data_IF_582651109870
#
_entry.id   IF_582651109870
#
_cell.length_a   1.000
_cell.length_b   1.000
_cell.length_c   1.000
_cell.angle_alpha   90.00
_cell.angle_beta   90.00
_cell.angle_gamma   90.00
#
_symmetry.space_group_name_H-M   'P 1'
#
loop_
_entity.id
_entity.type
_entity.pdbx_description
1 polymer ?
#
# COMPACT_ATOMS: atom_id res chain seq x y z
N UNK A 1 5.73 -3.03 9.91
CA UNK A 1 4.79 -2.29 10.04
C UNK A 1 4.63 -2.23 12.08
N UNK A 2 4.44 -1.00 12.28
CA UNK A 2 4.87 -0.79 13.26
C UNK A 2 3.21 -0.23 14.05
N UNK A 3 2.89 -0.54 15.43
CA UNK A 3 2.34 0.10 16.38
C UNK A 3 2.63 0.40 17.61
N UNK A 4 2.30 1.90 17.56
CA UNK A 4 2.75 2.97 18.55
C UNK A 4 4.45 2.92 18.54
N UNK A 5 4.42 2.93 17.65
CA UNK A 5 6.69 2.30 17.45
C UNK A 5 7.46 0.74 17.96
N UNK A 6 6.17 0.58 18.24
CA UNK A 6 7.24 -1.18 18.29
C UNK A 6 6.76 -1.98 16.65
N UNK A 7 7.74 -2.70 16.27
CA UNK A 7 7.83 -3.11 15.20
C UNK A 7 7.02 -4.78 15.05
N UNK A 8 6.17 -5.15 14.77
CA UNK A 8 5.40 -5.94 14.67
C UNK A 8 6.41 -7.32 14.31
N UNK A 9 7.24 -7.08 13.74
CA UNK A 9 8.37 -8.09 13.44
C UNK A 9 9.85 -8.45 14.21
N UNK A 10 9.45 -7.18 15.17
CA UNK A 10 10.31 -7.23 16.37
C UNK A 10 9.72 -8.20 17.40
N UNK A 11 8.20 -8.36 17.75
CA UNK A 11 7.60 -9.09 18.57
C UNK A 11 7.10 -10.19 18.06
N UNK A 12 7.26 -10.44 16.89
CA UNK A 12 6.73 -12.21 16.11
C UNK A 12 7.83 -11.67 14.85
N UNK A 13 9.33 -12.79 14.72
CA UNK A 13 9.92 -13.00 14.20
C UNK A 13 9.38 -14.08 12.83
N UNK A 14 8.55 -14.37 13.21
CA UNK A 14 7.92 -15.64 12.16
C UNK A 14 6.47 -14.36 11.06
N UNK A 15 6.57 -12.67 11.78
CA UNK A 15 5.47 -12.77 10.67
C UNK A 15 5.83 -12.56 9.66
N UNK A 16 4.54 -12.61 8.61
CA UNK A 16 5.39 -12.55 6.96
C UNK A 16 5.90 -14.00 6.08
N UNK A 17 5.96 -14.80 7.51
CA UNK A 17 7.07 -16.20 6.92
C UNK A 17 5.86 -16.99 6.62
N UNK A 18 6.15 -18.19 5.34
CA UNK A 18 5.01 -18.95 5.25
C UNK A 18 4.91 -20.18 5.86
N UNK A 19 5.47 -20.22 7.01
CA UNK A 19 5.30 -21.34 8.43
C UNK A 19 5.49 -20.65 9.40
N UNK A 20 4.52 -19.14 9.91
CA UNK A 20 4.61 -18.71 10.85
C UNK A 20 3.34 -19.14 11.59
N UNK A 21 2.69 -19.41 12.54
CA UNK A 21 1.54 -20.04 13.64
C UNK A 21 0.39 -19.14 12.96
N UNK A 22 0.15 -17.47 13.39
CA UNK A 22 -0.49 -16.78 12.98
C UNK A 22 -1.20 -16.53 11.19
N UNK A 23 -0.34 -17.01 10.64
CA UNK A 23 -0.61 -17.13 8.98
C UNK A 23 -1.02 -15.58 8.40
N UNK A 24 0.44 -14.34 8.99
CA UNK A 24 0.12 -13.19 8.97
C UNK A 24 0.11 -12.79 7.15
N UNK A 25 0.92 -13.45 6.86
CA UNK A 25 0.96 -13.61 4.89
C UNK A 25 -0.45 -13.28 4.14
N UNK A 26 -1.56 -13.50 4.81
CA UNK A 26 -2.98 -14.08 4.48
C UNK A 26 -3.41 -12.65 4.68
N UNK A 27 -2.63 -11.67 5.13
CA UNK A 27 -3.64 -10.38 5.22
C UNK A 27 -3.33 -9.42 3.54
N UNK A 28 -1.71 -9.45 3.77
CA UNK A 28 -1.52 -8.99 2.23
C UNK A 28 -2.04 -9.95 0.99
N UNK A 29 -2.65 -11.56 1.44
CA UNK A 29 -2.96 -12.48 0.42
C UNK A 29 -4.54 -11.58 -0.09
N UNK A 30 -5.23 -11.38 0.84
CA UNK A 30 -6.52 -10.70 1.25
C UNK A 30 -6.52 -9.33 0.46
N UNK A 31 -5.65 -8.30 0.50
CA UNK A 31 -5.03 -7.60 -0.15
C UNK A 31 -5.43 -7.44 -1.81
N UNK A 32 -4.75 -8.18 -2.22
CA UNK A 32 -4.17 -8.59 -3.13
C UNK A 32 -5.57 -9.15 -4.09
N UNK A 33 -6.72 -9.98 -3.04
CA UNK A 33 -7.77 -10.90 -3.61
C UNK A 33 -8.90 -10.22 -3.50
N UNK A 34 -9.13 -9.39 -2.81
CA UNK A 34 -10.26 -8.62 -2.67
C UNK A 34 -10.87 -7.74 -3.65
N UNK A 35 -10.05 -7.02 -4.19
CA UNK A 35 -10.14 -6.24 -5.93
C UNK A 35 -11.47 -7.06 -6.39
N UNK A 36 -10.69 -8.19 -6.51
CA UNK A 36 -11.79 -9.71 -7.63
C UNK A 36 -12.71 -10.13 -6.71
N UNK A 37 -12.70 -10.42 -5.64
CA UNK A 37 -14.44 -10.68 -5.15
C UNK A 37 -14.77 -9.26 -4.98
N UNK A 38 -15.25 -8.48 -5.19
CA UNK A 38 -15.89 -7.11 -4.86
C UNK A 38 -16.19 -7.12 -6.51
N UNK A 39 -15.66 -7.21 -7.51
CA UNK A 39 -15.92 -7.00 -8.75
C UNK A 39 -16.77 -8.43 -9.33
N UNK A 40 -16.15 -9.69 -8.51
CA UNK A 40 -17.34 -10.94 -9.12
C UNK A 40 -18.63 -10.74 -8.76
N UNK A 41 -18.63 -10.10 -7.11
CA UNK A 41 -20.21 -9.60 -6.50
C UNK A 41 -20.98 -8.48 -7.06
N UNK A 42 -19.94 -7.70 -7.58
CA UNK A 42 -20.21 -6.27 -8.20
C UNK A 42 -20.52 -5.93 -9.43
N UNK A 43 -19.77 -6.17 -10.16
CA UNK A 43 -19.24 -6.00 -11.34
C UNK A 43 -17.80 -5.17 -11.75
N UNK A 44 -17.91 -4.20 -10.25
CA UNK A 44 -16.48 -3.20 -10.82
C UNK A 44 -16.28 -2.96 -8.95
N UNK A 45 -15.01 -2.27 -9.08
CA UNK A 45 -14.65 -1.25 -7.45
C UNK A 45 -14.74 0.04 -8.33
N UNK A 46 -15.32 0.83 -7.03
CA UNK A 46 -15.55 2.58 -6.65
C UNK A 46 -15.53 3.26 -5.93
N UNK A 47 -16.11 2.65 -4.77
CA UNK A 47 -15.80 3.38 -3.41
C UNK A 47 -14.89 3.96 -2.70
N UNK A 48 -13.81 2.95 -2.62
CA UNK A 48 -12.90 2.81 -2.21
C UNK A 48 -11.78 3.36 -3.18
N UNK A 49 -11.84 3.20 -4.16
CA UNK A 49 -10.91 3.83 -5.33
C UNK A 49 -11.20 5.43 -5.24
N UNK A 50 -12.54 5.61 -5.05
CA UNK A 50 -12.93 7.50 -5.37
C UNK A 50 -12.69 7.63 -3.72
N UNK A 51 -12.34 7.49 -2.39
CA UNK A 51 -12.51 7.68 -1.29
C UNK A 51 -10.71 8.54 -1.24
N UNK A 52 -9.69 6.82 -1.62
CA UNK A 52 -8.49 7.31 -1.92
C UNK A 52 -7.84 8.06 -2.69
N UNK A 53 -8.66 8.48 -3.95
CA UNK A 53 -8.10 9.75 -4.81
C UNK A 53 -8.64 10.82 -4.04
N UNK A 54 -9.64 11.00 -3.80
CA UNK A 54 -10.50 11.98 -2.35
C UNK A 54 -9.12 12.48 -1.36
N UNK A 55 -9.01 11.49 -0.72
CA UNK A 55 -7.65 12.07 0.29
C UNK A 55 -6.84 12.45 -0.31
N UNK A 56 -6.11 12.14 -1.35
CA UNK A 56 -4.84 12.41 -2.40
C UNK A 56 -4.72 13.82 -2.66
N UNK A 57 -6.40 14.12 -2.98
CA UNK A 57 -6.59 15.40 -3.23
C UNK A 57 -6.79 16.17 -2.39
N UNK A 58 -7.03 15.56 -0.89
CA UNK A 58 -7.43 16.92 0.06
C UNK A 58 -5.48 17.20 0.29
N UNK A 59 -4.67 15.73 0.72
CA UNK A 59 -3.94 16.11 0.87
C UNK A 59 -2.42 17.20 0.09
N UNK A 60 -2.77 17.45 -0.86
CA UNK A 60 -2.59 18.27 -1.99
C UNK A 60 -3.11 19.38 -1.94
N UNK A 61 -4.35 19.78 -2.01
CA UNK A 61 -4.99 21.28 -2.04
C UNK A 61 -4.44 22.03 -0.57
N UNK A 62 -4.63 21.19 0.34
CA UNK A 62 -4.15 21.31 1.70
C UNK A 62 -2.57 21.86 2.11
N UNK A 63 -1.88 21.54 1.23
CA UNK A 63 0.01 20.75 1.16
C UNK A 63 0.33 20.31 2.52
N UNK A 64 -0.61 19.19 3.01
CA UNK A 64 -0.12 18.32 4.70
C UNK A 64 1.11 18.10 4.57
N UNK A 65 1.81 17.39 3.39
CA UNK A 65 3.12 16.96 2.95
C UNK A 65 3.26 15.34 3.41
N UNK A 66 1.82 14.84 3.20
CA UNK A 66 1.58 13.35 3.64
C UNK A 66 1.64 12.48 2.59
N UNK A 67 2.45 11.09 3.54
CA UNK A 67 3.68 10.25 2.95
C UNK A 67 2.68 9.14 2.10
N UNK A 68 2.50 9.35 1.05
CA UNK A 68 1.18 8.25 0.50
C UNK A 68 1.51 7.47 -0.50
N UNK A 69 1.71 5.84 -0.52
CA UNK A 69 1.87 4.94 -1.81
C UNK A 69 1.39 5.80 -2.95
N UNK A 70 2.27 5.88 -4.06
CA UNK A 70 2.01 6.54 -5.24
C UNK A 70 2.74 6.07 -6.36
N UNK A 71 2.64 5.58 -8.13
CA UNK A 71 3.34 5.13 -8.63
C UNK A 71 4.28 6.66 -9.02
N UNK A 72 5.18 6.52 -8.84
CA UNK A 72 6.82 7.18 -9.00
C UNK A 72 7.19 6.32 -9.81
N UNK A 73 8.49 7.23 -11.00
CA UNK A 73 9.49 6.82 -11.76
C UNK A 73 10.77 6.19 -10.48
N UNK A 74 10.78 5.40 -10.66
CA UNK A 74 11.51 4.60 -9.81
C UNK A 74 13.28 3.77 -10.69
N UNK A 75 13.81 4.57 -11.53
CA UNK A 75 14.86 4.69 -12.40
C UNK A 75 15.91 4.99 -11.62
N UNK A 76 16.95 3.79 -11.70
CA UNK A 76 18.42 3.88 -10.88
C UNK A 76 17.86 3.43 -9.27
N UNK A 77 16.49 3.08 -8.75
CA UNK A 77 16.79 3.05 -7.42
C UNK A 77 16.32 1.18 -7.43
N UNK A 78 17.01 0.93 -6.57
CA UNK A 78 16.93 -0.93 -6.05
C UNK A 78 17.87 -1.57 -7.04
N UNK A 79 18.67 -1.11 -8.12
CA UNK A 79 19.40 -1.81 -9.51
C UNK A 79 18.45 -1.51 -10.41
N UNK A 80 16.79 -0.79 -10.13
CA UNK A 80 16.17 -0.90 -11.92
C UNK A 80 16.75 0.18 -12.70
N UNK A 81 16.98 -0.23 -13.88
CA UNK A 81 17.48 0.06 -15.17
C UNK A 81 16.75 1.46 -16.05
N UNK A 82 15.58 0.70 -16.14
CA UNK A 82 14.14 0.62 -16.95
C UNK A 82 13.53 2.13 -16.19
N UNK A 83 13.02 2.71 -17.05
CA UNK A 83 12.01 3.41 -16.59
C UNK A 83 10.69 2.93 -16.10
N UNK A 84 10.66 2.21 -15.56
CA UNK A 84 9.17 2.33 -14.41
C UNK A 84 8.60 2.72 -13.46
N UNK A 85 7.13 2.49 -13.18
CA UNK A 85 6.43 3.35 -12.28
C UNK A 85 5.80 2.06 -11.54
N UNK A 86 6.86 2.40 -10.08
CA UNK A 86 6.03 1.52 -9.24
C UNK A 86 5.84 2.84 -7.78
N UNK A 87 4.43 1.51 -7.49
CA UNK A 87 4.27 2.67 -5.74
C UNK A 87 5.08 2.67 -4.77
N UNK A 88 5.63 3.77 -4.34
CA UNK A 88 6.51 3.81 -3.89
C UNK A 88 6.00 5.18 -2.19
N UNK A 89 6.78 4.94 -1.16
CA UNK A 89 6.34 6.45 -0.39
C UNK A 89 6.84 7.54 -1.02
N UNK A 90 5.37 8.62 -0.89
CA UNK A 90 5.81 9.72 -1.43
C UNK A 90 5.17 10.40 -0.98
N UNK A 91 6.52 11.84 -0.64
CA UNK A 91 5.51 13.45 -0.29
C UNK A 91 4.73 14.08 -0.62
N UNK A 92 3.68 14.32 -0.78
CA UNK A 92 2.52 14.52 -1.73
C UNK A 92 2.07 15.97 -1.64
N UNK A 93 2.32 17.06 -2.21
CA UNK A 93 2.15 18.43 -2.27
C UNK A 93 1.53 18.96 -3.29
N UNK A 94 1.19 20.13 -2.90
CA UNK A 94 1.02 21.21 -4.41
C UNK A 94 1.58 22.01 -5.12
#
# INVERSE_FOLDING_TARGET
>A
MDVVNVSLQELNPEMGMDNGSENWKNVHKMVIESPYEVIKLKGYTNWAIGLNVADFIESMLKNLSRICPLPTMVKEMYGIENEVFLSLPCILNA
#
